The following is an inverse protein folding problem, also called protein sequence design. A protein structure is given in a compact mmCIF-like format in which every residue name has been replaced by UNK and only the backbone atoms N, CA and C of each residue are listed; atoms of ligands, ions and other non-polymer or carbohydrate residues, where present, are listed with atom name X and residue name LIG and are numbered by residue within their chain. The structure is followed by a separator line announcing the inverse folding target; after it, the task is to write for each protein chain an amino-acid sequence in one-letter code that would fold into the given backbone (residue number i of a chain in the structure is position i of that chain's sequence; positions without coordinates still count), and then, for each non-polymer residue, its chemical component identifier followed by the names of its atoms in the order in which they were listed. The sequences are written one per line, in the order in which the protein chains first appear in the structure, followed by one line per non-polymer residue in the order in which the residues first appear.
data_IF_990976102064
#
_entry.id   IF_990976102064
#
_cell.length_a   1.000
_cell.length_b   1.000
_cell.length_c   1.000
_cell.angle_alpha   90.00
_cell.angle_beta   90.00
_cell.angle_gamma   90.00
#
_symmetry.space_group_name_H-M   'P 1'
#
loop_
_entity.id
_entity.type
_entity.pdbx_description
1 polymer ?
#
# COMPACT_ATOMS: atom_id res chain seq x y z
N UNK A 1 -18.52 15.87 -4.43
CA UNK A 1 -17.42 14.43 -3.93
C UNK A 1 -17.75 13.04 -3.85
N UNK A 2 -18.87 12.64 -2.67
CA UNK A 2 -18.95 11.45 -2.25
C UNK A 2 -19.32 10.30 -3.47
N UNK A 3 -20.30 11.24 -4.51
CA UNK A 3 -20.43 10.62 -5.86
C UNK A 3 -19.39 10.27 -6.84
N UNK A 4 -18.06 11.19 -6.44
CA UNK A 4 -17.25 10.99 -7.43
C UNK A 4 -16.25 9.73 -7.39
N UNK A 5 -15.86 9.64 -5.86
CA UNK A 5 -15.44 8.41 -5.05
C UNK A 5 -16.49 7.50 -5.38
N UNK A 6 -17.60 7.49 -4.89
CA UNK A 6 -18.39 6.24 -5.83
C UNK A 6 -18.83 5.51 -6.59
N UNK A 7 -18.46 6.63 -7.86
CA UNK A 7 -18.58 5.76 -9.29
C UNK A 7 -16.97 5.25 -9.56
N UNK A 8 -16.18 5.93 -9.22
CA UNK A 8 -14.61 5.43 -8.95
C UNK A 8 -14.73 3.99 -8.37
N UNK A 9 -15.63 3.64 -7.21
CA UNK A 9 -15.47 2.25 -6.95
C UNK A 9 -16.34 1.56 -7.36
N UNK A 10 -17.65 1.56 -7.93
CA UNK A 10 -18.05 0.52 -9.15
C UNK A 10 -17.41 0.71 -10.62
N UNK A 11 -16.63 1.57 -10.85
CA UNK A 11 -15.85 1.38 -12.15
C UNK A 11 -14.92 0.16 -11.95
N UNK A 12 -14.27 0.34 -10.53
CA UNK A 12 -13.10 -0.49 -10.19
C UNK A 12 -13.96 -2.28 -10.05
N UNK A 13 -14.83 -2.23 -9.26
CA UNK A 13 -16.04 -3.07 -8.99
C UNK A 13 -16.28 -3.97 -10.48
N UNK A 14 -16.57 -3.18 -11.46
CA UNK A 14 -16.88 -3.73 -12.87
C UNK A 14 -15.71 -4.24 -13.48
N UNK A 15 -14.56 -3.87 -13.54
CA UNK A 15 -13.52 -4.37 -13.97
C UNK A 15 -12.73 -5.70 -13.44
N UNK A 16 -13.53 -6.21 -11.79
CA UNK A 16 -13.05 -7.18 -10.71
C UNK A 16 -11.88 -7.01 -10.57
N UNK A 17 -10.75 -5.81 -11.27
CA UNK A 17 -9.84 -5.33 -10.25
C UNK A 17 -9.74 -5.82 -8.26
N UNK A 18 -10.71 -4.94 -7.92
CA UNK A 18 -10.84 -5.49 -6.71
C UNK A 18 -10.66 -6.81 -6.18
N UNK A 19 -11.91 -7.64 -6.96
CA UNK A 19 -11.58 -8.93 -6.59
C UNK A 19 -9.92 -9.70 -6.57
N UNK A 20 -9.12 -9.32 -7.81
CA UNK A 20 -8.02 -9.76 -8.39
C UNK A 20 -6.90 -8.96 -6.96
N UNK A 21 -7.51 -8.19 -6.26
CA UNK A 21 -6.47 -7.42 -5.01
C UNK A 21 -6.58 -7.81 -3.55
N UNK A 22 -8.14 -8.45 -3.46
CA UNK A 22 -8.37 -9.14 -2.64
C UNK A 22 -7.95 -10.86 -2.96
N UNK A 23 -8.18 -11.55 -3.69
CA UNK A 23 -7.26 -12.81 -3.73
C UNK A 23 -5.95 -12.50 -3.60
N UNK A 24 -4.74 -11.80 -4.27
CA UNK A 24 -3.50 -11.78 -3.62
C UNK A 24 -3.43 -10.66 -2.34
N UNK A 25 -3.91 -10.47 -1.92
CA UNK A 25 -4.18 -10.35 -0.28
C UNK A 25 -4.03 -11.57 0.64
N UNK A 26 -4.90 -12.68 -0.14
CA UNK A 26 -4.95 -14.02 0.92
C UNK A 26 -3.68 -14.51 0.25
N UNK A 27 -2.76 -14.26 -0.33
CA UNK A 27 -1.41 -15.54 -0.87
C UNK A 27 -0.54 -15.11 0.41
N UNK A 28 -0.11 -14.11 0.84
CA UNK A 28 1.13 -14.47 1.57
C UNK A 28 0.05 -14.83 3.15
N UNK A 29 -0.52 -14.59 3.64
CA UNK A 29 -1.25 -15.09 4.43
C UNK A 29 -1.47 -16.85 4.60
N UNK A 30 -1.64 -17.21 3.38
CA UNK A 30 -1.74 -18.50 3.06
C UNK A 30 -0.75 -19.16 3.00
N UNK A 31 0.24 -18.43 2.68
CA UNK A 31 2.00 -19.23 2.03
C UNK A 31 2.74 -19.40 3.44
N UNK A 32 2.44 -18.32 4.70
CA UNK A 32 2.65 -18.08 5.75
C UNK A 32 1.66 -19.24 6.83
N UNK A 33 0.82 -19.28 7.11
CA UNK A 33 -0.50 -20.52 7.20
C UNK A 33 0.69 -21.89 7.24
N UNK A 34 0.49 -22.14 5.97
CA UNK A 34 1.24 -23.07 5.47
C UNK A 34 2.88 -23.49 5.74
N UNK A 35 3.44 -22.94 5.59
CA UNK A 35 4.82 -22.55 6.38
C UNK A 35 5.11 -22.93 7.67
N UNK A 36 4.14 -22.48 8.60
CA UNK A 36 4.11 -22.30 10.29
C UNK A 36 3.49 -24.10 10.65
N UNK A 37 2.62 -24.30 9.19
CA UNK A 37 1.49 -25.82 9.76
C UNK A 37 3.15 -26.68 9.73
N UNK A 38 3.72 -26.92 8.81
CA UNK A 38 4.55 -27.76 8.67
C UNK A 38 6.32 -27.69 9.26
N UNK A 39 6.79 -26.68 9.89
CA UNK A 39 7.78 -26.24 10.42
C UNK A 39 7.52 -26.82 11.87
N UNK A 40 9.13 -27.74 12.39
CA UNK A 40 9.15 -27.98 13.83
C UNK A 40 9.28 -27.64 14.98
N UNK A 41 8.40 -26.91 15.47
CA UNK A 41 8.07 -26.22 16.77
C UNK A 41 9.46 -25.85 17.37
N UNK A 42 10.44 -26.99 17.25
CA UNK A 42 11.77 -26.88 18.01
C UNK A 42 12.97 -25.42 17.69
N UNK A 43 12.51 -25.51 15.91
CA UNK A 43 13.24 -24.11 15.57
C UNK A 43 12.85 -22.63 15.88
N UNK A 44 14.13 -21.72 16.69
CA UNK A 44 13.58 -20.91 16.86
C UNK A 44 12.66 -19.74 16.50
N UNK A 45 12.94 -20.01 14.54
CA UNK A 45 12.20 -19.25 13.63
C UNK A 45 10.94 -19.56 14.19
N UNK A 46 9.76 -18.81 14.23
CA UNK A 46 8.51 -19.08 14.39
C UNK A 46 7.43 -19.62 15.54
N UNK A 47 7.90 -19.70 16.44
CA UNK A 47 8.13 -19.70 17.59
C UNK A 47 6.49 -19.12 18.19
N UNK A 48 6.40 -17.81 18.03
CA UNK A 48 5.40 -16.96 19.03
C UNK A 48 4.58 -16.23 17.50
N UNK A 49 3.31 -16.19 17.83
CA UNK A 49 2.18 -15.30 17.15
C UNK A 49 2.62 -14.13 16.83
N UNK A 50 3.77 -13.41 17.48
CA UNK A 50 4.52 -12.26 17.22
C UNK A 50 5.27 -12.48 15.45
N UNK A 51 5.98 -13.62 15.76
CA UNK A 51 6.55 -13.86 14.49
C UNK A 51 6.02 -14.34 12.96
N UNK A 52 4.98 -14.42 13.64
CA UNK A 52 4.07 -15.79 12.86
C UNK A 52 3.50 -13.84 11.60
N UNK A 53 2.53 -13.11 12.42
CA UNK A 53 2.50 -12.20 12.05
C UNK A 53 3.65 -11.03 11.21
N UNK A 54 4.29 -11.14 12.44
CA UNK A 54 5.44 -10.28 11.51
C UNK A 54 6.02 -10.29 9.86
N UNK A 55 6.21 -11.88 10.02
CA UNK A 55 6.80 -12.07 8.63
C UNK A 55 5.47 -11.96 7.30
N UNK A 56 4.05 -12.23 7.42
CA UNK A 56 3.08 -12.05 6.86
C UNK A 56 3.16 -10.89 6.58
N UNK A 57 2.48 -9.88 7.78
CA UNK A 57 2.31 -8.56 7.96
C UNK A 57 3.42 -7.76 7.05
N UNK A 58 5.03 -7.96 7.36
CA UNK A 58 6.05 -7.35 6.56
C UNK A 58 6.42 -7.33 5.13
N UNK A 59 6.16 -8.67 4.55
CA UNK A 59 5.79 -8.69 3.17
C UNK A 59 5.00 -7.88 2.60
N UNK A 60 3.95 -8.26 3.40
CA UNK A 60 2.23 -7.91 2.67
C UNK A 60 2.11 -6.49 2.89
N UNK A 61 3.02 -5.35 3.59
CA UNK A 61 2.89 -3.91 4.00
C UNK A 61 4.16 -3.37 3.05
N UNK A 62 5.11 -4.16 3.18
CA UNK A 62 6.40 -3.10 2.01
C UNK A 62 5.93 -4.00 0.86
N UNK A 63 6.04 -5.07 0.07
CA UNK A 63 6.12 -5.60 -1.17
C UNK A 63 4.74 -5.90 -1.88
N UNK A 64 4.01 -6.34 -1.56
CA UNK A 64 2.53 -6.16 -2.20
C UNK A 64 1.53 -5.57 -2.05
N UNK A 65 1.72 -4.90 -0.93
CA UNK A 65 0.78 -3.63 -0.90
C UNK A 65 0.85 -2.37 -1.96
N UNK A 66 2.43 -1.76 -1.61
CA UNK A 66 2.80 -1.37 -2.50
C UNK A 66 2.57 -1.07 -3.75
N UNK A 67 2.91 -2.20 -4.43
CA UNK A 67 3.12 -2.58 -5.81
C UNK A 67 1.23 -2.97 -6.09
N UNK A 68 0.34 -3.38 -6.01
CA UNK A 68 -1.02 -3.46 -5.84
C UNK A 68 -1.52 -1.98 -6.12
N UNK A 69 -1.17 -1.31 -4.97
CA UNK A 69 -1.84 0.10 -5.10
C UNK A 69 -0.79 1.27 -6.38
N UNK A 70 -0.10 0.66 -6.39
CA UNK A 70 0.40 1.21 -8.06
C UNK A 70 -0.02 0.74 -9.56
N UNK A 71 -0.20 -0.45 -9.24
CA UNK A 71 -0.98 -1.10 -10.76
C UNK A 71 -2.76 -0.79 -10.36
N UNK A 72 -3.56 -0.42 -9.62
CA UNK A 72 -4.38 0.29 -9.31
C UNK A 72 -4.36 1.98 -9.55
N UNK A 73 -3.10 2.27 -9.36
CA UNK A 73 -3.37 3.40 -8.98
C UNK A 73 -3.28 3.89 -11.23
N UNK A 74 -2.56 3.36 -11.43
CA UNK A 74 -2.19 3.28 -13.24
C UNK A 74 -3.66 2.78 -14.17
N UNK A 75 -3.92 2.09 -13.77
CA UNK A 75 -5.34 1.81 -13.88
C UNK A 75 -6.38 2.74 -14.12
N UNK A 76 -6.60 3.01 -12.79
CA UNK A 76 -7.41 4.32 -12.42
C UNK A 76 -7.39 5.73 -13.32
N UNK A 77 -5.88 6.09 -13.22
CA UNK A 77 -5.47 7.16 -14.17
C UNK A 77 -5.57 6.83 -15.61
N UNK A 78 -4.97 5.62 -15.74
CA UNK A 78 -4.69 5.65 -17.47
C UNK A 78 -5.67 5.31 -18.49
N UNK A 79 -7.25 4.55 -17.41
CA UNK A 79 -8.56 5.15 -17.81
C UNK A 79 -9.45 6.38 -18.85
N UNK A 80 -8.27 7.64 -18.29
CA UNK A 80 -8.70 8.62 -18.31
C UNK A 80 -8.18 9.38 -19.31
N UNK A 81 -6.99 8.43 -19.90
CA UNK A 81 -6.21 9.08 -20.79
C UNK A 81 -6.37 8.17 -22.33
N UNK A 82 -6.77 7.22 -22.31
CA UNK A 82 -7.03 5.73 -23.18
C UNK A 82 -9.13 6.16 -24.16
N UNK A 83 -9.70 6.81 -23.30
CA UNK A 83 -10.93 6.86 -23.93
C UNK A 83 -10.96 8.62 -24.32
N UNK A 84 -10.15 9.22 -24.32
CA UNK A 84 -10.02 10.85 -24.60
C UNK A 84 -11.05 11.46 -23.75
N UNK A 85 -11.46 10.95 -22.76
CA UNK A 85 -12.75 11.27 -21.63
C UNK A 85 -12.09 12.62 -20.41
N UNK A 86 -10.83 13.02 -20.81
CA UNK A 86 -10.40 14.38 -20.08
C UNK A 86 -10.81 15.37 -20.63
N UNK A 87 -11.43 15.60 -22.24
CA UNK A 87 -11.64 16.39 -23.10
C UNK A 87 -13.51 16.59 -22.66
N UNK A 88 -13.88 15.47 -22.40
CA UNK A 88 -15.53 15.27 -22.28
C UNK A 88 -15.58 15.84 -20.69
N UNK A 89 -14.61 15.71 -19.51
CA UNK A 89 -14.66 15.86 -18.68
C UNK A 89 -14.27 17.61 -18.60
N UNK A 90 -13.89 18.02 -19.16
CA UNK A 90 -13.93 19.57 -19.08
C UNK A 90 -14.82 20.11 -19.34
N UNK A 91 -16.30 19.53 -19.69
CA UNK A 91 -17.21 19.58 -20.36
C UNK A 91 -17.88 19.77 -19.11
N UNK A 92 -17.58 19.40 -17.89
CA UNK A 92 -18.85 18.73 -16.88
C UNK A 92 -18.04 19.89 -15.75
N UNK A 93 -18.43 20.69 -14.88
CA UNK A 93 -18.03 21.55 -14.37
C UNK A 93 -17.75 20.88 -12.55
N UNK A 94 -16.70 20.32 -13.13
CA UNK A 94 -15.31 19.66 -12.23
C UNK A 94 -14.46 20.08 -12.09
N UNK A 95 -13.68 20.55 -11.10
CA UNK A 95 -12.02 20.53 -11.17
C UNK A 95 -11.31 19.38 -11.20
N UNK A 96 -10.31 19.24 -12.05
CA UNK A 96 -9.30 18.15 -12.30
C UNK A 96 -8.28 17.82 -10.76
N UNK A 97 -8.50 19.05 -9.95
CA UNK A 97 -8.17 18.90 -8.31
C UNK A 97 -9.02 17.87 -7.80
N UNK A 98 -10.09 18.18 -8.07
CA UNK A 98 -11.79 17.31 -7.04
C UNK A 98 -11.53 16.11 -7.63
N UNK A 99 -11.15 15.63 -9.25
CA UNK A 99 -10.96 14.35 -9.79
C UNK A 99 -9.42 13.68 -9.03
N UNK A 100 -9.00 14.06 -9.09
CA UNK A 100 -7.50 13.64 -8.31
C UNK A 100 -7.55 13.36 -6.83
N UNK A 101 -8.02 14.44 -6.00
CA UNK A 101 -8.36 13.62 -4.74
C UNK A 101 -9.12 12.68 -4.36
N UNK A 102 -10.57 13.07 -5.24
CA UNK A 102 -11.47 11.78 -5.34
C UNK A 102 -10.22 10.26 -5.33
N UNK A 103 -9.86 10.55 -6.70
CA UNK A 103 -8.78 8.98 -6.96
C UNK A 103 -8.01 8.77 -5.72
N UNK A 104 -7.19 9.68 -5.04
CA UNK A 104 -6.48 9.23 -3.91
C UNK A 104 -7.02 9.06 -2.70
N UNK A 105 -8.37 9.26 -2.33
CA UNK A 105 -9.69 8.98 -1.13
C UNK A 105 -9.36 7.62 -1.92
N UNK A 106 -9.76 7.28 -2.90
CA UNK A 106 -10.34 5.87 -3.15
C UNK A 106 -9.02 4.45 -2.90
N UNK A 107 -7.83 5.19 -3.87
CA UNK A 107 -6.77 4.50 -2.83
C UNK A 107 -6.63 4.38 -1.58
N UNK A 108 -6.69 4.96 -0.80
CA UNK A 108 -6.45 4.95 0.61
C UNK A 108 -7.83 4.29 1.60
N UNK A 109 -9.02 4.04 0.67
CA UNK A 109 -10.28 3.12 1.34
C UNK A 109 -10.05 2.25 0.77
N UNK A 110 -9.47 1.36 0.15
CA UNK A 110 -9.04 0.35 -0.61
C UNK A 110 -7.71 -0.21 0.22
N UNK A 111 -6.87 0.82 0.41
CA UNK A 111 -5.41 0.27 0.77
C UNK A 111 -5.92 -0.31 2.25
N UNK A 112 -6.64 0.66 3.06
CA UNK A 112 -7.01 0.32 4.46
C UNK A 112 -7.98 -1.25 4.19
N UNK A 113 -8.92 -1.74 3.53
CA UNK A 113 -9.42 -3.02 3.28
C UNK A 113 -8.90 -3.58 3.36
N UNK A 114 -7.76 -3.76 2.40
CA UNK A 114 -6.97 -4.71 2.05
C UNK A 114 -6.48 -5.15 3.36
N UNK A 115 -5.42 -4.21 3.90
CA UNK A 115 -4.67 -4.38 4.98
C UNK A 115 -5.64 -4.69 6.67
N UNK A 116 -7.26 -4.51 6.55
CA UNK A 116 -8.25 -5.29 7.73
C UNK A 116 -8.29 -6.54 7.38
N UNK A 117 -8.31 -6.77 6.02
CA UNK A 117 -8.78 -8.32 5.41
C UNK A 117 -7.33 -9.43 5.67
N UNK A 118 -6.36 -8.67 5.50
CA UNK A 118 -4.93 -8.96 5.47
C UNK A 118 -5.08 -9.76 7.15
N UNK A 119 -5.13 -8.36 8.21
CA UNK A 119 -5.08 -8.89 9.46
C UNK A 119 -5.96 -9.99 9.90
N UNK A 120 -7.50 -10.15 9.58
CA UNK A 120 -8.22 -11.07 9.70
C UNK A 120 -7.50 -12.50 9.56
N UNK A 121 -7.25 -12.58 7.93
CA UNK A 121 -6.59 -13.64 7.73
C UNK A 121 -5.25 -14.23 8.11
N UNK A 122 -4.54 -13.49 8.83
CA UNK A 122 -3.68 -13.75 9.70
C UNK A 122 -4.22 -14.34 10.98
N UNK A 123 -4.72 -13.46 11.45
CA UNK A 123 -5.79 -14.21 12.77
C UNK A 123 -6.22 -15.78 12.30
N UNK A 124 -7.09 -15.82 11.65
CA UNK A 124 -8.06 -17.07 11.27
C UNK A 124 -6.57 -18.05 10.99
N UNK A 125 -5.48 -17.79 9.77
CA UNK A 125 -4.24 -18.82 9.67
C UNK A 125 -3.70 -19.07 11.01
N UNK A 126 -3.06 -18.43 11.94
CA UNK A 126 -2.50 -18.46 13.20
C UNK A 126 -3.34 -19.83 14.15
N UNK A 127 -4.32 -19.36 14.24
CA UNK A 127 -5.24 -20.51 14.69
C UNK A 127 -5.73 -21.71 13.95
N UNK A 128 -5.61 -21.71 12.59
CA UNK A 128 -5.40 -23.21 11.74
C UNK A 128 -3.85 -23.74 11.43
N UNK A 129 -3.17 -23.13 11.52
CA UNK A 129 -1.55 -23.59 12.04
C UNK A 129 -0.93 -24.14 13.43
N UNK A 130 -2.68 -23.77 13.98
CA UNK A 130 -2.76 -24.23 15.74
C UNK A 130 -1.65 -23.93 16.77
N UNK A 131 -1.15 -24.58 17.72
CA UNK A 131 0.06 -24.66 18.59
C UNK A 131 1.15 -22.73 19.18
N UNK A 132 0.00 -22.02 18.99
CA UNK A 132 0.74 -20.94 19.13
C UNK A 132 0.04 -20.64 20.52
N UNK A 133 1.29 -20.64 21.84
CA UNK A 133 -0.27 -20.54 23.23
C UNK A 133 0.05 -19.19 23.45
N UNK A 134 0.77 -17.91 22.72
CA UNK A 134 0.87 -16.92 23.01
C UNK A 134 -0.46 -15.79 22.54
N UNK A 135 -0.88 -16.57 21.83
CA UNK A 135 -2.04 -15.74 21.12
C UNK A 135 -3.01 -15.25 22.08
N UNK A 136 -2.93 -13.83 22.74
CA UNK A 136 -3.74 -12.69 23.38
C UNK A 136 -4.30 -11.57 22.82
N UNK A 137 -5.38 -11.62 23.40
CA UNK A 137 -5.90 -10.11 22.92
C UNK A 137 -5.12 -9.20 22.84
N UNK A 138 -3.88 -8.52 23.63
CA UNK A 138 -3.32 -7.63 23.37
C UNK A 138 -2.60 -7.43 22.04
N UNK A 139 -1.81 -9.06 21.55
CA UNK A 139 -1.47 -8.97 20.51
C UNK A 139 -2.57 -9.12 19.11
N UNK A 140 -3.41 -9.26 19.27
CA UNK A 140 -4.46 -9.32 18.26
C UNK A 140 -4.63 -8.01 17.41
N UNK A 141 -5.03 -6.58 19.13
CA UNK A 141 -4.79 -5.25 19.06
C UNK A 141 -3.93 -4.90 18.07
N UNK A 142 -2.45 -5.13 18.81
CA UNK A 142 -1.16 -4.81 18.33
C UNK A 142 -1.39 -5.40 16.65
N UNK A 143 -2.09 -6.12 16.11
CA UNK A 143 -2.09 -6.56 14.74
C UNK A 143 -3.35 -6.06 14.04
N UNK A 144 -3.94 -5.65 14.38
CA UNK A 144 -4.95 -4.38 14.12
C UNK A 144 -4.15 -3.28 13.49
N UNK A 145 -3.58 -2.83 14.41
CA UNK A 145 -3.24 -1.19 14.78
C UNK A 145 -1.97 -1.39 13.82
N UNK A 146 -0.82 -2.42 13.63
CA UNK A 146 -0.38 -2.64 12.39
C UNK A 146 -0.90 -2.59 11.21
N UNK A 147 -1.60 -2.94 10.89
CA UNK A 147 -2.55 -3.17 10.29
C UNK A 147 -3.18 -1.48 9.46
N UNK A 148 -3.57 -0.48 10.34
CA UNK A 148 -4.46 0.36 10.16
C UNK A 148 -2.76 1.38 9.97
N UNK A 149 -2.18 1.05 10.69
CA UNK A 149 -0.71 1.98 10.20
C UNK A 149 -0.22 1.34 9.12
N UNK A 150 -0.10 0.46 8.69
CA UNK A 150 0.79 0.02 6.99
C UNK A 150 -1.01 0.72 5.98
N UNK A 151 -2.13 0.44 6.20
CA UNK A 151 -3.04 0.90 5.81
C UNK A 151 -3.25 2.85 5.39
N UNK A 152 -2.59 3.13 6.22
CA UNK A 152 -2.72 4.75 5.80
C UNK A 152 -0.90 5.30 5.58
N UNK A 153 0.34 4.64 5.82
CA UNK A 153 1.35 5.17 5.77
C UNK A 153 1.77 4.77 4.29
N UNK A 154 1.23 3.58 3.62
CA UNK A 154 1.73 2.81 2.70
C UNK A 154 1.19 3.46 1.55
N UNK A 155 0.09 3.81 1.49
CA UNK A 155 -0.25 4.66 0.05
C UNK A 155 0.51 6.52 0.17
N UNK A 156 -0.01 6.36 1.26
CA UNK A 156 0.94 8.24 1.85
C UNK A 156 2.33 8.13 0.91
N UNK A 157 3.44 6.68 1.01
CA UNK A 157 4.63 6.78 0.55
C UNK A 157 4.13 5.72 -1.19
N UNK A 158 3.62 5.99 -1.27
CA UNK A 158 3.23 6.01 -3.01
C UNK A 158 2.75 6.72 -3.70
N UNK A 159 2.00 7.90 -3.36
CA UNK A 159 1.68 9.49 -4.05
C UNK A 159 3.11 9.98 -4.88
N UNK A 160 4.54 9.48 -4.81
CA UNK A 160 5.63 9.76 -6.02
C UNK A 160 4.96 9.11 -7.56
N UNK A 161 4.61 7.75 -7.18
CA UNK A 161 3.72 6.86 -8.24
C UNK A 161 3.07 7.40 -8.83
N UNK A 162 1.81 7.94 -8.19
CA UNK A 162 0.91 9.06 -8.75
C UNK A 162 1.07 9.57 -9.47
N UNK A 163 1.98 10.62 -9.31
CA UNK A 163 3.21 12.03 -9.94
C UNK A 163 3.41 11.48 -11.53
N UNK A 164 4.58 10.18 -11.24
CA UNK A 164 4.78 9.81 -12.02
C UNK A 164 3.95 9.29 -13.60
N UNK A 165 3.09 8.45 -13.17
CA UNK A 165 1.38 7.96 -14.01
C UNK A 165 1.12 9.64 -14.06
N UNK A 166 0.64 10.89 -13.76
CA UNK A 166 0.45 11.61 -14.31
C UNK A 166 0.83 12.34 -15.30
N UNK A 167 2.37 12.07 -15.41
CA UNK A 167 3.37 12.42 -16.37
C UNK A 167 3.86 11.75 -17.41
N UNK A 168 3.25 10.62 -17.40
CA UNK A 168 3.63 9.27 -18.79
C UNK A 168 2.44 9.36 -19.58
N UNK A 169 1.89 10.18 -19.05
CA UNK A 169 0.33 10.24 -20.61
C UNK A 169 -0.24 9.58 -21.25
N UNK A 170 0.12 8.26 -21.73
CA UNK A 170 0.18 7.33 -21.99
C UNK A 170 1.39 6.18 -22.00
N UNK A 171 0.11 4.93 -21.55
CA UNK A 171 0.49 3.50 -21.58
C UNK A 171 0.51 3.27 -20.35
N UNK A 172 0.20 2.00 -19.66
CA UNK A 172 0.50 1.43 -18.37
C UNK A 172 1.55 0.68 -17.91
N UNK A 173 2.65 0.48 -19.58
CA UNK A 173 3.67 -0.40 -19.57
C UNK A 173 5.05 0.26 -18.18
N UNK A 174 5.53 1.36 -18.61
CA UNK A 174 6.33 2.38 -18.14
C UNK A 174 6.08 2.84 -16.63
N UNK A 175 4.75 3.40 -15.98
CA UNK A 175 4.38 3.49 -14.73
C UNK A 175 4.19 2.40 -13.86
N UNK A 176 3.98 1.24 -14.19
CA UNK A 176 4.05 0.19 -13.70
C UNK A 176 5.40 -0.49 -13.74
N UNK A 177 6.61 -0.55 -14.35
CA UNK A 177 7.97 -1.03 -14.00
C UNK A 177 8.49 0.18 -13.50
N UNK A 178 8.16 1.12 -13.37
CA UNK A 178 8.92 2.16 -12.45
C UNK A 178 8.35 2.17 -11.02
N UNK A 179 6.83 1.48 -11.13
CA UNK A 179 6.46 1.36 -9.61
C UNK A 179 7.32 0.24 -8.69
N UNK A 180 7.44 -1.03 -9.63
CA UNK A 180 8.41 -1.93 -9.18
C UNK A 180 9.58 -1.82 -8.86
N UNK A 181 10.09 -1.11 -9.99
CA UNK A 181 11.86 -0.52 -9.32
C UNK A 181 11.98 0.72 -8.16
N UNK A 182 10.58 1.15 -7.73
CA UNK A 182 11.01 2.07 -7.02
C UNK A 182 10.49 1.08 -5.55
N UNK A 183 9.30 0.36 -5.26
CA UNK A 183 9.06 -0.63 -4.05
C UNK A 183 10.74 -1.53 -4.06
N UNK A 184 10.80 -1.98 -5.43
CA UNK A 184 12.42 -3.01 -4.96
C UNK A 184 13.22 -2.31 -4.48
N UNK A 185 13.59 -1.51 -4.92
CA UNK A 185 14.96 -0.87 -5.01
C UNK A 185 14.76 0.23 -3.11
N UNK A 186 13.49 0.68 -2.93
CA UNK A 186 13.13 0.92 -1.59
C UNK A 186 13.11 -0.14 -0.10
N UNK A 187 12.64 -1.56 -0.59
CA UNK A 187 12.89 -2.86 0.11
C UNK A 187 14.41 -3.55 0.59
N UNK A 188 15.01 -3.24 -0.79
CA UNK A 188 16.50 -3.81 -0.61
C UNK A 188 17.51 -3.06 0.10
N UNK A 189 17.10 -1.20 -0.17
CA UNK A 189 18.37 -1.01 0.33
C UNK A 189 17.82 -0.16 1.52
N UNK A 190 16.28 -0.41 2.37
CA UNK A 190 15.56 -0.17 3.38
C UNK A 190 16.68 0.36 4.64
N UNK A 191 17.98 -1.00 4.68
CA UNK A 191 18.79 0.06 5.70
C UNK A 191 19.07 1.21 5.58
N UNK A 192 19.33 1.25 4.83
CA UNK A 192 20.27 3.05 4.36
C UNK A 192 19.53 4.35 3.98
N UNK A 193 18.19 3.52 3.29
CA UNK A 193 17.28 4.78 2.62
C UNK A 193 16.56 5.31 3.71
N UNK A 194 16.63 4.73 4.78
CA UNK A 194 15.61 5.38 5.66
C UNK A 194 15.58 6.68 5.78
N UNK A 195 14.53 7.53 6.01
CA UNK A 195 14.54 9.06 5.87
C UNK A 195 14.62 10.05 4.48
N UNK A 196 14.94 9.20 3.55
CA UNK A 196 15.68 9.74 2.06
C UNK A 196 14.02 8.98 1.03
N UNK A 197 13.58 6.99 1.35
CA UNK A 197 12.99 6.48 0.36
C UNK A 197 11.69 6.52 1.01
N UNK A 198 10.59 6.74 0.67
CA UNK A 198 9.11 7.16 1.33
C UNK A 198 8.95 5.53 1.79
N UNK A 199 8.93 4.38 1.26
CA UNK A 199 8.56 3.43 1.77
C UNK A 199 9.71 2.69 2.20
N UNK A 200 10.33 3.03 2.56
CA UNK A 200 11.50 2.79 3.30
C UNK A 200 11.24 3.31 5.00
N UNK A 201 11.22 4.62 4.83
CA UNK A 201 10.95 5.46 5.81
C UNK A 201 9.60 4.83 6.12
N UNK A 202 8.63 4.63 5.58
CA UNK A 202 6.75 4.08 6.07
C UNK A 202 6.92 2.20 7.02
N UNK A 203 7.95 1.68 6.37
CA UNK A 203 8.60 0.34 6.97
C UNK A 203 9.01 1.09 8.07
N UNK A 204 10.21 1.63 8.44
CA UNK A 204 10.67 2.15 9.46
C UNK A 204 9.39 2.69 10.74
N UNK A 205 8.67 3.65 10.02
CA UNK A 205 7.36 3.94 11.14
C UNK A 205 6.70 3.15 11.73
N UNK A 206 5.63 2.25 10.70
CA UNK A 206 5.09 1.24 11.16
C UNK A 206 5.59 0.57 11.74
N UNK A 207 6.93 -0.55 11.95
CA UNK A 207 7.46 -1.28 12.39
C UNK A 207 8.24 -0.95 13.72
N UNK A 208 8.48 0.68 14.01
CA UNK A 208 8.62 0.75 15.07
C UNK A 208 8.56 0.49 16.33
N UNK A 209 9.41 0.31 17.22
CA UNK A 209 9.57 -0.77 19.00
C UNK A 209 8.76 -1.83 18.72
N UNK A 210 8.33 -2.22 16.98
CA UNK A 210 7.76 -3.63 16.95
C UNK A 210 8.84 -4.64 16.32
N UNK A 211 10.01 -4.18 15.79
CA UNK A 211 11.32 -5.77 16.17
C UNK A 211 11.92 -5.82 17.33
N UNK A 212 11.68 -6.94 17.38
CA UNK A 212 12.62 -7.93 18.19
C UNK A 212 13.55 -8.45 17.10
N UNK A 213 14.47 -7.79 16.50
CA UNK A 213 15.70 -8.84 16.23
C UNK A 213 16.01 -7.55 14.51
N UNK A 214 15.43 -6.88 13.97
CA UNK A 214 16.21 -6.11 13.18
C UNK A 214 15.66 -4.62 13.58
N UNK A 215 16.96 -3.47 13.91
CA UNK A 215 16.60 -2.50 14.12
C UNK A 215 16.76 -1.82 13.06
N UNK A 216 16.28 -1.01 12.32
CA UNK A 216 15.83 -0.01 11.57
C UNK A 216 15.97 0.80 12.06
N UNK A 217 17.51 1.35 12.19
CA UNK A 217 18.06 2.59 12.57
C UNK A 217 17.87 3.54 12.53
N UNK A 218 16.64 4.27 11.93
CA UNK A 218 15.95 5.12 11.62
C UNK A 218 15.74 6.56 12.43
N UNK A 219 15.78 6.94 12.53
CA UNK A 219 14.94 8.37 13.22
C UNK A 219 13.41 8.67 13.09
N UNK A 220 12.56 8.41 14.04
CA UNK A 220 11.48 8.50 13.45
C UNK A 220 10.45 9.86 12.82
N UNK A 221 11.34 10.63 13.30
CA UNK A 221 10.53 12.07 12.95
C UNK A 221 11.21 12.63 11.74
N UNK A 222 12.37 11.92 11.48
CA UNK A 222 13.05 12.00 9.60
C UNK A 222 12.08 11.33 8.76
N UNK A 223 11.91 10.10 8.83
CA UNK A 223 11.20 9.15 8.66
C UNK A 223 9.59 10.05 8.13
N UNK A 224 8.92 10.07 9.03
CA UNK A 224 7.37 10.92 9.15
C UNK A 224 7.91 12.11 8.34
N UNK A 225 8.63 13.09 8.30
CA UNK A 225 9.11 14.55 7.78
C UNK A 225 8.96 14.43 6.29
N UNK A 226 9.61 12.80 6.25
CA UNK A 226 9.86 12.52 4.75
C UNK A 226 8.95 11.93 3.65
N UNK A 227 8.37 11.55 4.69
CA UNK A 227 6.67 10.96 4.13
C UNK A 227 5.70 12.13 4.04
N UNK A 228 5.79 12.70 4.42
CA UNK A 228 4.52 14.24 4.48
C UNK A 228 5.42 15.41 3.46
N UNK A 229 7.06 15.43 3.79
CA UNK A 229 7.50 16.30 2.50
C UNK A 229 7.26 15.56 0.96
N UNK A 230 7.82 14.83 0.61
CA UNK A 230 7.49 13.95 -0.63
C UNK A 230 6.08 13.56 -0.98
N UNK A 231 4.91 13.05 -0.21
CA UNK A 231 3.59 13.41 -0.91
C UNK A 231 2.86 14.51 -0.85
N UNK A 232 3.18 15.79 0.07
CA UNK A 232 3.34 16.79 -0.76
C UNK A 232 3.53 17.82 -1.65
N UNK A 233 5.15 17.09 -1.60
CA UNK A 233 5.72 17.26 -3.68
C UNK A 233 5.36 16.71 -4.08
N UNK A 234 4.43 15.38 -4.71
CA UNK A 234 4.42 14.71 -5.46
C UNK A 234 2.66 15.06 -5.62
N UNK A 235 1.49 15.63 -4.60
CA UNK A 235 0.38 16.40 -4.75
C UNK A 235 0.17 17.58 -5.52
N UNK A 236 1.56 18.10 -5.05
CA UNK A 236 1.81 19.98 -5.75
C UNK A 236 2.35 19.48 -7.12
N UNK A 237 3.01 18.77 -7.50
CA UNK A 237 3.78 18.79 -8.87
C UNK A 237 2.65 17.83 -9.67
N UNK A 238 1.55 16.91 -9.30
CA UNK A 238 0.12 16.22 -9.84
C UNK A 238 -0.63 17.19 -10.34
N UNK A 239 -1.05 18.18 -9.64
CA UNK A 239 -1.72 18.97 -9.69
C UNK A 239 -1.51 20.27 -10.72
N UNK A 240 -0.51 19.76 -10.96
CA UNK A 240 -0.12 21.49 -11.97
C UNK A 240 0.44 20.73 -12.97
N UNK A 241 1.03 19.62 -12.84
CA UNK A 241 0.64 18.65 -14.37
C UNK A 241 -0.37 18.74 -15.12
N UNK A 242 -1.79 18.44 -14.11
CA UNK A 242 -3.10 18.05 -14.53
C UNK A 242 -3.78 19.66 -14.99
N UNK A 243 -3.20 20.80 -14.68
CA UNK A 243 -3.66 22.02 -14.89
C UNK A 243 -2.87 22.43 -16.34
N UNK A 244 -1.35 22.23 -16.32
CA UNK A 244 -0.69 22.43 -17.38
C UNK A 244 -1.12 21.85 -18.86
N UNK A 245 -2.00 21.10 -18.96
CA UNK A 245 -2.51 20.00 -19.60
C UNK A 245 -3.85 20.79 -20.50
N UNK A 246 -4.18 22.22 -20.05
CA UNK A 246 -5.10 22.74 -20.48
C UNK A 246 -4.50 24.01 -21.95
N UNK A 247 -3.10 24.29 -22.20
CA UNK A 247 -2.69 25.01 -23.25
C UNK A 247 -2.36 23.80 -24.18
#
# INVERSE_FOLDING_TARGET
MHNIVLAEFMKLKRKKLLLTEFLIAFVMPAIVTYYAANISRNASFMNSFSDFYKLSLGYMSILILPIMLGILATSIFSDEYKYNTMKELSSVPVSKNEILISKIITLFGISLSIMMLTGLLISIGAVVAGGFPDINFTLLIRLFTLCLYSGLLTPLAMLPIVFIITISKKGYVLPISICVAYVFFGYIAASSLVGIHPVSSAMNVIWYNNFEGITVEGNILISLLNILFVSLFSLMGSSIVLNKQEG
#
